data_IF_005569543688
#
_entry.id   IF_005569543688
#
_cell.length_a   1.000
_cell.length_b   1.000
_cell.length_c   1.000
_cell.angle_alpha   90.00
_cell.angle_beta   90.00
_cell.angle_gamma   90.00
#
_symmetry.space_group_name_H-M   'P 1'
#
loop_
_entity.id
_entity.type
_entity.pdbx_description
1 polymer ?
#
# COMPACT_ATOMS: atom_id res chain seq x y z
N UNK A 1 8.44 3.92 5.54
CA UNK A 1 6.92 4.10 6.04
C UNK A 1 6.79 4.64 7.55
N UNK A 2 6.13 5.97 7.62
CA UNK A 2 5.72 6.69 8.90
C UNK A 2 4.56 5.68 9.28
N UNK A 3 5.19 6.16 10.75
CA UNK A 3 4.22 5.10 11.99
C UNK A 3 3.99 6.23 13.05
N UNK A 4 3.62 5.54 14.01
CA UNK A 4 3.05 6.62 15.46
C UNK A 4 4.05 7.40 15.48
N UNK A 5 5.55 6.68 16.10
CA UNK A 5 6.68 6.96 16.46
C UNK A 5 6.73 8.47 15.67
N UNK A 6 6.73 8.85 14.77
CA UNK A 6 7.59 9.41 13.48
C UNK A 6 6.36 11.26 13.54
N UNK A 7 5.06 11.17 14.75
CA UNK A 7 4.28 11.85 14.42
C UNK A 7 5.08 13.87 14.86
N UNK A 8 5.32 13.37 15.76
CA UNK A 8 6.31 14.84 16.20
C UNK A 8 7.39 15.06 15.69
N UNK A 9 8.25 14.35 14.38
CA UNK A 9 9.20 14.50 13.72
C UNK A 9 8.62 15.01 12.21
N UNK A 10 7.22 14.56 12.01
CA UNK A 10 6.33 14.87 10.21
C UNK A 10 5.84 16.44 10.86
N UNK A 11 5.34 16.91 12.01
CA UNK A 11 4.57 17.67 12.66
C UNK A 11 5.78 19.24 12.89
N UNK A 12 6.99 18.72 13.23
CA UNK A 12 7.95 19.89 12.60
C UNK A 12 8.57 19.73 11.72
N UNK A 13 8.74 18.86 10.74
CA UNK A 13 9.05 19.27 9.27
C UNK A 13 8.38 19.84 8.74
N UNK A 14 6.86 19.62 8.69
CA UNK A 14 5.82 20.38 7.75
C UNK A 14 5.45 21.42 8.39
N UNK A 15 5.35 21.96 9.58
CA UNK A 15 4.56 22.83 10.68
C UNK A 15 3.55 22.30 10.43
N UNK A 16 2.57 21.71 10.66
CA UNK A 16 1.47 20.85 10.72
C UNK A 16 1.18 20.77 12.10
N UNK A 17 -0.27 20.65 12.05
CA UNK A 17 -1.32 20.59 13.56
C UNK A 17 -0.97 19.28 13.79
N UNK A 18 -0.98 18.65 15.00
CA UNK A 18 -0.42 17.49 15.54
C UNK A 18 -1.58 16.54 15.31
N UNK A 19 -2.95 17.07 15.32
CA UNK A 19 -4.16 16.03 15.41
C UNK A 19 -4.63 16.11 13.62
N UNK A 20 -3.87 17.24 12.76
CA UNK A 20 -4.24 16.72 11.60
C UNK A 20 -2.91 15.77 11.11
N UNK A 21 -1.82 15.65 11.02
CA UNK A 21 -0.96 14.43 11.07
C UNK A 21 -0.88 13.16 11.82
N UNK A 22 -1.51 13.35 13.13
CA UNK A 22 -2.05 11.85 13.64
C UNK A 22 -3.16 11.03 12.54
N UNK A 23 -4.01 12.10 12.21
CA UNK A 23 -5.38 11.63 11.66
C UNK A 23 -4.56 11.25 10.24
N UNK A 24 -4.21 11.78 9.71
CA UNK A 24 -3.35 11.01 8.12
C UNK A 24 -2.93 9.61 8.40
N UNK A 25 -1.96 9.83 9.71
CA UNK A 25 -1.31 8.56 9.77
C UNK A 25 -1.93 7.30 10.40
N UNK A 26 -3.33 7.73 11.09
CA UNK A 26 -4.19 6.67 11.06
C UNK A 26 -5.33 6.52 9.97
N UNK A 27 -4.81 7.04 8.97
CA UNK A 27 -5.84 6.63 7.48
C UNK A 27 -5.82 5.32 6.91
N UNK A 28 -5.85 4.32 7.07
CA UNK A 28 -5.73 3.36 6.01
C UNK A 28 -5.43 3.46 4.58
N UNK A 29 -6.09 3.97 3.88
CA UNK A 29 -6.26 4.74 2.33
C UNK A 29 -4.81 5.12 2.13
N UNK A 30 -4.01 5.81 3.29
CA UNK A 30 -3.26 6.77 3.34
C UNK A 30 -1.49 5.73 3.36
N UNK A 31 -0.51 6.23 2.60
CA UNK A 31 0.60 5.99 2.81
C UNK A 31 1.60 6.89 2.90
N UNK A 32 2.11 7.42 4.12
CA UNK A 32 3.46 8.21 3.86
C UNK A 32 4.55 7.61 4.45
N UNK A 33 5.54 7.90 3.22
CA UNK A 33 6.76 7.81 3.24
C UNK A 33 7.90 8.65 3.38
N UNK A 34 9.05 8.85 4.08
CA UNK A 34 10.22 9.50 5.13
C UNK A 34 11.30 8.97 4.78
N UNK A 35 11.84 10.17 3.59
CA UNK A 35 13.72 9.83 3.86
C UNK A 35 13.90 10.33 4.77
N UNK A 36 14.99 10.32 5.14
CA UNK A 36 16.06 10.81 6.44
C UNK A 36 17.81 11.22 6.20
N UNK A 37 18.19 12.15 6.67
CA UNK A 37 19.08 12.06 7.04
C UNK A 37 20.00 12.19 8.15
N UNK A 38 20.58 11.29 8.49
CA UNK A 38 20.41 11.01 9.97
C UNK A 38 19.26 10.71 10.50
N UNK A 39 19.32 11.61 11.83
CA UNK A 39 18.18 11.66 12.02
C UNK A 39 16.65 12.43 12.28
N UNK A 40 16.85 13.13 10.79
CA UNK A 40 16.01 14.11 10.68
C UNK A 40 15.43 14.35 9.26
N UNK A 41 14.31 14.28 9.42
CA UNK A 41 13.40 14.26 7.94
C UNK A 41 14.03 15.22 6.99
N UNK A 42 13.43 14.64 5.92
CA UNK A 42 14.25 15.54 4.41
C UNK A 42 13.18 15.74 3.48
N UNK A 43 12.73 14.62 3.77
CA UNK A 43 11.71 14.67 2.52
C UNK A 43 10.58 13.61 2.93
N UNK A 44 9.42 13.71 2.41
CA UNK A 44 8.23 13.10 2.51
C UNK A 44 7.06 12.70 1.09
N UNK A 45 6.61 11.97 0.86
CA UNK A 45 5.64 11.56 0.24
C UNK A 45 4.53 10.89 0.61
N UNK A 46 3.15 11.31 0.33
CA UNK A 46 2.02 10.81 0.69
C UNK A 46 1.57 10.24 -0.61
N UNK A 47 0.91 9.22 -0.34
CA UNK A 47 0.09 7.73 -1.26
C UNK A 47 -0.35 7.36 -1.10
N UNK A 48 -2.08 8.17 -1.75
CA UNK A 48 -3.54 8.16 -1.20
C UNK A 48 -3.80 6.68 -2.10
N UNK A 49 -4.90 5.64 -1.42
CA UNK A 49 -5.50 4.53 -2.42
C UNK A 49 -4.28 3.71 -3.27
N UNK A 50 -2.66 3.86 -2.59
CA UNK A 50 -2.28 2.84 -3.75
C UNK A 50 -1.84 3.57 -5.22
N UNK A 51 -2.24 4.31 -5.74
CA UNK A 51 -2.48 5.34 -7.06
C UNK A 51 -2.74 6.25 -6.82
N UNK A 52 -2.44 7.33 -6.13
CA UNK A 52 -2.48 9.14 -6.78
C UNK A 52 -1.64 9.51 -5.26
N UNK A 53 -0.59 10.09 -5.66
CA UNK A 53 0.57 11.25 -4.81
C UNK A 53 -0.17 12.31 -4.45
N UNK A 54 -0.54 12.06 -3.71
CA UNK A 54 -1.14 13.48 -2.91
C UNK A 54 -0.37 14.74 -2.62
N UNK A 55 0.55 14.72 -2.42
CA UNK A 55 1.93 15.42 -1.32
C UNK A 55 3.17 14.80 -1.73
N UNK A 56 4.46 15.68 -2.61
CA UNK A 56 5.60 15.12 -1.86
C UNK A 56 6.21 16.12 -1.69
N UNK A 57 6.94 16.26 -0.98
CA UNK A 57 7.74 17.62 -0.46
C UNK A 57 9.52 17.44 0.07
N UNK A 58 10.11 17.62 0.00
CA UNK A 58 11.71 17.49 -0.15
C UNK A 58 12.02 19.14 0.46
N UNK A 59 13.42 19.24 1.82
CA UNK A 59 13.46 20.13 1.84
C UNK A 59 14.71 21.17 1.07
N UNK A 60 14.31 22.10 1.20
CA UNK A 60 15.64 22.81 -0.07
C UNK A 60 17.01 22.58 0.08
N UNK A 61 17.36 22.10 1.04
CA UNK A 61 18.92 21.41 0.88
C UNK A 61 18.96 20.19 0.61
N UNK A 62 17.80 19.67 -0.47
CA UNK A 62 17.92 18.16 -0.56
C UNK A 62 17.14 18.36 -1.94
N UNK A 63 16.71 19.73 -2.62
CA UNK A 63 15.86 19.24 -3.82
C UNK A 63 16.48 19.08 -4.98
N UNK A 64 17.71 19.02 -4.92
CA UNK A 64 18.79 18.98 -6.12
C UNK A 64 19.85 17.65 -5.80
N UNK A 65 19.25 16.65 -4.88
CA UNK A 65 19.36 15.33 -4.72
C UNK A 65 18.38 14.34 -5.14
N UNK A 66 18.60 12.56 -4.98
CA UNK A 66 18.18 11.66 -5.75
C UNK A 66 16.46 11.43 -4.18
N UNK A 67 16.71 12.55 -3.23
CA UNK A 67 15.26 12.39 -2.75
C UNK A 67 14.32 11.92 -2.97
N UNK A 68 13.90 12.95 -3.52
CA UNK A 68 12.17 12.70 -4.53
C UNK A 68 11.83 12.18 -5.57
N UNK A 69 13.50 11.74 -6.02
CA UNK A 69 13.35 10.30 -6.83
C UNK A 69 13.27 9.52 -6.39
N UNK A 70 13.81 8.92 -5.41
CA UNK A 70 13.74 7.63 -4.42
C UNK A 70 12.51 7.32 -3.48
N UNK A 71 11.98 8.53 -3.40
CA UNK A 71 10.66 8.51 -2.47
C UNK A 71 9.39 8.05 -3.45
N UNK A 72 9.66 8.63 -4.77
CA UNK A 72 9.06 8.28 -5.83
C UNK A 72 8.89 7.13 -6.52
N UNK A 73 10.00 6.87 -6.29
CA UNK A 73 10.35 5.13 -6.95
C UNK A 73 9.73 4.04 -5.50
N UNK A 74 10.18 4.48 -4.48
CA UNK A 74 9.40 3.84 -3.31
C UNK A 74 8.08 3.76 -3.77
N UNK A 75 7.07 5.06 -3.77
CA UNK A 75 5.59 4.68 -4.01
C UNK A 75 5.63 3.84 -5.53
N UNK A 76 5.81 3.93 -6.14
CA UNK A 76 5.59 3.13 -7.05
C UNK A 76 5.99 1.83 -7.32
N UNK A 77 6.32 1.14 -5.99
CA UNK A 77 6.90 -0.27 -5.39
C UNK A 77 5.37 -0.94 -4.85
N UNK A 78 4.14 0.39 -4.46
CA UNK A 78 3.58 -0.18 -3.72
C UNK A 78 1.81 -0.37 -4.61
N UNK A 79 2.01 0.09 -5.97
CA UNK A 79 1.16 1.11 -7.15
C UNK A 79 1.23 -0.81 -8.04
N UNK A 80 -0.01 -1.44 -8.72
CA UNK A 80 -0.11 -2.21 -9.42
C UNK A 80 -0.81 -2.00 -10.95
N UNK A 81 -0.90 -0.53 -11.17
CA UNK A 81 -1.32 -0.36 -12.41
C UNK A 81 -1.45 0.73 -12.86
N UNK A 82 -1.66 1.91 -12.41
CA UNK A 82 -1.39 3.47 -12.86
C UNK A 82 -1.39 4.56 -11.65
N UNK A 83 -0.19 5.12 -11.87
CA UNK A 83 0.17 6.36 -10.30
C UNK A 83 -0.57 7.55 -10.92
N UNK A 84 -0.72 8.35 -10.44
CA UNK A 84 -1.35 9.51 -10.90
C UNK A 84 -1.15 10.59 -9.34
N UNK A 85 -0.68 11.56 -10.12
CA UNK A 85 0.10 13.33 -9.46
C UNK A 85 -0.34 14.32 -9.76
N UNK A 86 -0.80 15.24 -8.90
CA UNK A 86 -1.22 16.41 -9.21
C UNK A 86 0.00 17.31 -8.73
N UNK A 87 0.79 18.12 -9.80
CA UNK A 87 1.63 18.79 -9.87
C UNK A 87 1.36 20.59 -10.24
N UNK A 88 2.19 21.58 -10.34
CA UNK A 88 1.97 22.78 -10.65
C UNK A 88 3.44 22.95 -12.19
N UNK A 89 3.43 24.06 -12.44
CA UNK A 89 4.23 24.31 -13.82
C UNK A 89 5.93 24.28 -13.13
N UNK A 90 5.95 24.22 -12.17
CA UNK A 90 7.59 24.13 -11.52
C UNK A 90 7.96 22.75 -11.88
N UNK A 91 7.39 21.87 -10.51
CA UNK A 91 7.64 20.54 -10.53
C UNK A 91 7.24 19.42 -12.14
N UNK A 92 6.63 20.14 -12.63
CA UNK A 92 6.21 19.26 -14.13
C UNK A 92 7.38 18.58 -14.87
N UNK A 93 8.37 19.00 -14.82
CA UNK A 93 9.97 18.94 -15.42
C UNK A 93 10.07 17.56 -14.57
N UNK A 94 10.30 17.35 -13.33
CA UNK A 94 10.67 16.33 -12.38
C UNK A 94 9.63 15.14 -12.85
N UNK A 95 8.50 15.26 -12.82
CA UNK A 95 7.73 13.98 -13.42
C UNK A 95 7.69 13.68 -14.75
N UNK A 96 7.85 14.64 -15.17
CA UNK A 96 8.44 14.04 -17.14
C UNK A 96 9.16 13.34 -17.21
N UNK A 97 10.68 13.73 -16.58
CA UNK A 97 11.57 12.66 -16.41
C UNK A 97 11.52 11.51 -16.09
N UNK A 98 10.77 11.20 -14.97
CA UNK A 98 10.28 10.02 -14.39
C UNK A 98 9.15 9.56 -15.21
N UNK A 99 8.62 9.71 -16.72
CA UNK A 99 7.73 8.90 -17.23
C UNK A 99 6.31 9.06 -17.02
N UNK A 100 5.58 10.25 -16.20
CA UNK A 100 4.72 10.95 -16.04
C UNK A 100 4.18 11.26 -17.09
N UNK A 101 3.18 11.40 -18.15
CA UNK A 101 2.56 11.91 -19.07
C UNK A 101 1.22 13.19 -18.41
N UNK A 102 1.20 13.95 -19.04
CA UNK A 102 -0.22 14.75 -18.90
C UNK A 102 -1.82 14.44 -19.28
N UNK A 103 -2.37 14.03 -18.43
CA UNK A 103 -3.38 13.56 -18.91
C UNK A 103 -4.81 14.68 -18.47
N UNK A 104 -4.39 15.74 -17.74
CA UNK A 104 -5.71 17.16 -17.67
C UNK A 104 -4.71 18.10 -17.10
N UNK A 105 -4.91 19.07 -17.61
CA UNK A 105 -4.26 20.48 -17.36
C UNK A 105 -5.93 21.64 -17.00
N UNK A 106 -5.36 22.05 -15.88
CA UNK A 106 -6.62 23.01 -15.54
C UNK A 106 -6.27 23.92 -14.58
N UNK A 107 -5.96 25.07 -14.26
CA UNK A 107 -6.36 26.21 -13.58
C UNK A 107 -4.32 26.45 -12.96
N UNK A 108 -3.65 26.12 -14.30
CA UNK A 108 -2.29 26.06 -13.55
C UNK A 108 -1.61 24.82 -12.67
N UNK A 109 -2.88 24.06 -12.93
CA UNK A 109 -1.85 22.43 -12.14
C UNK A 109 -2.24 21.34 -13.18
N UNK A 110 -1.17 20.37 -13.22
CA UNK A 110 -1.43 19.24 -13.80
C UNK A 110 -2.13 17.90 -13.33
N UNK A 111 -2.54 17.40 -13.82
CA UNK A 111 -2.75 15.51 -13.47
C UNK A 111 -2.09 14.80 -14.58
N UNK A 112 -0.98 14.39 -14.16
CA UNK A 112 -0.55 13.13 -14.79
C UNK A 112 -0.34 12.10 -14.39
N UNK A 113 -0.40 10.76 -15.10
CA UNK A 113 -0.28 9.46 -14.87
C UNK A 113 0.97 9.02 -15.30
N UNK A 114 1.28 7.59 -14.78
CA UNK A 114 2.32 6.85 -14.45
C UNK A 114 1.97 5.44 -14.95
N UNK A 115 1.20 4.62 -15.82
CA UNK A 115 1.65 2.93 -15.83
C UNK A 115 2.88 2.44 -15.56
N UNK A 116 2.33 2.19 -14.41
CA UNK A 116 3.25 1.06 -14.01
C UNK A 116 3.43 -0.67 -14.39
N UNK A 117 4.58 -0.71 -15.00
CA UNK A 117 4.48 -1.85 -15.21
C UNK A 117 4.85 -3.47 -14.77
N UNK A 118 4.00 -4.30 -14.78
CA UNK A 118 4.01 -5.26 -14.17
C UNK A 118 4.24 -6.02 -15.26
N UNK A 119 5.32 -7.15 -14.85
CA UNK A 119 5.28 -8.58 -16.18
C UNK A 119 4.51 -9.36 -15.69
N UNK A 120 3.42 -9.59 -16.61
CA UNK A 120 2.25 -10.89 -16.49
C UNK A 120 3.38 -12.37 -16.26
N UNK A 121 2.99 -12.75 -14.74
CA UNK A 121 3.75 -14.03 -14.73
C UNK A 121 2.43 -15.05 -14.76
N UNK A 122 1.12 -14.42 -14.70
CA UNK A 122 -0.19 -14.96 -14.52
C UNK A 122 -0.98 -14.39 -15.47
N UNK A 123 -1.61 -14.88 -16.09
CA UNK A 123 -2.47 -14.42 -17.27
C UNK A 123 -3.85 -14.19 -16.70
N UNK A 124 -4.52 -14.88 -15.89
CA UNK A 124 -5.46 -15.44 -15.29
C UNK A 124 -5.47 -15.55 -13.41
N UNK A 125 -6.80 -16.24 -13.14
CA UNK A 125 -6.88 -16.34 -11.54
C UNK A 125 -6.30 -18.08 -11.05
N UNK A 126 -6.73 -18.92 -12.12
CA UNK A 126 -6.93 -20.33 -12.47
C UNK A 126 -5.05 -20.72 -12.47
N UNK A 127 -4.19 -20.10 -12.89
CA UNK A 127 -2.97 -19.94 -12.40
C UNK A 127 -2.68 -19.31 -11.42
N UNK A 128 -2.87 -18.34 -10.50
CA UNK A 128 -2.23 -17.92 -9.18
C UNK A 128 -2.89 -19.51 -8.43
N UNK A 129 -4.11 -20.09 -8.90
CA UNK A 129 -4.51 -20.84 -8.04
C UNK A 129 -3.64 -22.13 -8.12
N UNK A 130 -3.01 -22.34 -9.49
CA UNK A 130 -2.85 -23.61 -9.74
C UNK A 130 -1.15 -23.62 -8.52
N UNK A 131 -0.61 -22.00 -8.99
CA UNK A 131 0.68 -21.80 -8.17
C UNK A 131 1.00 -21.93 -6.70
N UNK A 132 -1.13 -21.49 -6.42
CA UNK A 132 -0.61 -21.55 -4.74
C UNK A 132 -1.16 -23.09 -4.44
N UNK A 133 -1.58 -24.04 -5.08
CA UNK A 133 -1.49 -25.11 -4.36
C UNK A 133 -0.69 -26.26 -4.56
N UNK A 134 0.22 -25.77 -5.63
CA UNK A 134 1.62 -26.12 -5.94
C UNK A 134 2.90 -26.46 -4.58
N UNK A 135 2.15 -25.22 -3.82
CA UNK A 135 2.88 -24.44 -2.75
C UNK A 135 2.32 -24.73 -1.51
N UNK A 136 1.38 -25.65 -1.20
CA UNK A 136 0.69 -26.08 -0.24
C UNK A 136 1.30 -26.45 0.62
N UNK A 137 1.88 -27.45 0.51
CA UNK A 137 2.73 -28.56 1.30
C UNK A 137 4.47 -27.65 1.51
N UNK A 138 4.67 -26.95 1.06
CA UNK A 138 5.58 -26.07 1.64
C UNK A 138 5.44 -25.24 3.39
N UNK A 139 6.82 -26.00 3.54
CA UNK A 139 6.76 -25.07 5.18
C UNK A 139 7.86 -23.78 5.09
N UNK A 140 6.63 -22.68 5.30
CA UNK A 140 7.28 -21.20 5.36
C UNK A 140 8.20 -20.94 6.45
N UNK A 141 9.37 -20.03 6.08
CA UNK A 141 9.79 -19.47 6.99
C UNK A 141 8.99 -18.28 7.78
N UNK A 142 8.90 -18.23 8.74
CA UNK A 142 8.53 -16.82 9.53
C UNK A 142 9.49 -15.85 9.33
N UNK A 143 10.83 -16.05 9.28
CA UNK A 143 11.64 -14.54 9.60
C UNK A 143 12.01 -14.31 7.85
N UNK A 144 11.73 -15.04 7.00
CA UNK A 144 11.63 -14.87 5.66
C UNK A 144 10.24 -13.81 5.25
N UNK A 145 9.21 -14.51 6.06
CA UNK A 145 7.86 -13.51 5.39
C UNK A 145 8.32 -12.26 6.40
N UNK A 146 8.82 -12.11 7.51
CA UNK A 146 9.02 -10.81 8.48
C UNK A 146 9.78 -9.77 7.46
N UNK A 147 10.97 -10.77 6.83
CA UNK A 147 12.09 -10.11 6.19
C UNK A 147 10.90 -8.95 5.03
N UNK A 148 10.24 -9.91 4.02
CA UNK A 148 9.69 -9.38 3.08
C UNK A 148 8.53 -8.65 3.50
N UNK A 149 8.26 -8.61 4.16
CA UNK A 149 7.24 -7.52 5.14
C UNK A 149 7.82 -6.07 5.32
N UNK A 150 9.06 -6.32 6.05
CA UNK A 150 10.01 -4.80 6.20
C UNK A 150 10.50 -4.57 5.48
N UNK A 151 10.31 -5.41 4.36
CA UNK A 151 11.12 -4.41 2.30
C UNK A 151 10.16 -3.41 2.25
N UNK A 152 8.84 -4.51 2.40
CA UNK A 152 7.48 -3.52 2.27
C UNK A 152 6.93 -2.62 3.26
N UNK A 153 8.03 -2.25 4.01
CA UNK A 153 7.51 -1.15 4.95
C UNK A 153 6.39 -1.61 6.37
N UNK A 154 6.35 -2.64 6.40
CA UNK A 154 5.55 -3.25 7.24
C UNK A 154 4.19 -3.02 7.39
N UNK A 155 3.76 -2.82 5.95
CA UNK A 155 2.10 -2.38 5.55
C UNK A 155 0.94 -2.93 6.95
N UNK A 156 0.90 -4.33 7.17
CA UNK A 156 0.35 -4.18 8.27
C UNK A 156 -0.10 -3.77 9.69
N UNK A 157 1.28 -3.07 9.91
CA UNK A 157 1.17 -1.89 11.22
C UNK A 157 0.12 -1.39 11.31
N UNK A 158 -0.62 -0.48 9.83
CA UNK A 158 -1.04 0.74 9.87
C UNK A 158 -2.72 -0.06 9.66
N UNK A 159 -2.78 -1.65 9.95
CA UNK A 159 -4.26 -1.94 9.93
C UNK A 159 -3.98 -2.20 11.36
N UNK A 160 -5.91 -1.68 11.97
CA UNK A 160 -6.38 -2.51 13.14
C UNK A 160 -6.76 -3.09 13.04
N UNK A 161 -6.30 -4.39 13.61
CA UNK A 161 -6.87 -5.72 13.73
C UNK A 161 -7.53 -6.51 15.19
N UNK A 162 -8.83 -7.40 14.21
CA UNK A 162 -9.26 -7.71 15.56
C UNK A 162 -9.26 -9.40 15.12
N UNK A 163 -8.11 -10.21 15.97
CA UNK A 163 -7.61 -11.19 16.00
C UNK A 163 -9.01 -12.24 16.54
N UNK A 164 -9.64 -12.88 15.49
CA UNK A 164 -10.85 -14.78 16.20
C UNK A 164 -10.19 -15.12 15.97
N UNK A 165 -9.97 -16.22 17.15
CA UNK A 165 -9.44 -17.72 17.08
C UNK A 165 -10.05 -18.18 17.67
N UNK A 166 -10.14 -19.78 17.53
CA UNK A 166 -11.20 -20.48 18.44
C UNK A 166 -11.43 -22.24 17.00
N UNK A 167 -12.04 -23.19 17.92
CA UNK A 167 -12.38 -24.25 17.66
C UNK A 167 -13.62 -24.13 16.42
N UNK A 168 -14.82 -23.74 17.44
CA UNK A 168 -16.04 -23.19 16.31
C UNK A 168 -16.43 -21.81 16.71
N UNK A 169 -17.31 -21.47 15.82
CA UNK A 169 -17.96 -20.08 15.84
C UNK A 169 -17.03 -18.66 15.07
N UNK A 170 -15.79 -19.11 15.14
CA UNK A 170 -14.85 -18.48 14.40
C UNK A 170 -15.64 -17.30 13.17
N UNK A 171 -16.02 -18.10 12.16
CA UNK A 171 -16.67 -17.10 11.09
C UNK A 171 -17.97 -15.99 11.59
N UNK A 172 -18.43 -16.95 12.60
CA UNK A 172 -20.39 -16.38 12.54
C UNK A 172 -19.41 -15.16 13.94
N UNK A 173 -18.45 -15.18 14.38
CA UNK A 173 -18.30 -13.82 15.62
C UNK A 173 -16.97 -13.07 14.47
N UNK A 174 -16.55 -13.34 13.58
CA UNK A 174 -15.79 -12.58 12.17
C UNK A 174 -17.29 -11.55 11.82
N UNK A 175 -18.21 -12.44 11.28
CA UNK A 175 -19.73 -11.56 10.88
C UNK A 175 -20.01 -10.58 11.68
N UNK A 176 -20.52 -10.94 13.27
CA UNK A 176 -21.22 -10.44 14.15
C UNK A 176 -20.35 -8.88 14.44
N UNK A 177 -19.21 -8.72 14.62
CA UNK A 177 -17.82 -8.37 14.85
C UNK A 177 -17.70 -6.85 13.43
N UNK A 178 -17.98 -7.57 12.33
CA UNK A 178 -17.87 -6.85 11.09
C UNK A 178 -19.14 -5.97 11.17
N UNK A 179 -20.30 -6.54 11.20
CA UNK A 179 -21.46 -6.07 11.32
C UNK A 179 -21.55 -4.70 11.87
N UNK A 180 -21.34 -4.93 13.39
CA UNK A 180 -21.18 -3.94 14.57
C UNK A 180 -20.19 -3.07 14.06
N UNK A 181 -18.72 -3.20 13.68
CA UNK A 181 -18.23 -2.20 12.90
C UNK A 181 -18.58 -1.43 11.98
N UNK A 182 -19.45 -1.76 11.03
CA UNK A 182 -19.89 -1.16 10.06
C UNK A 182 -20.65 -0.14 10.65
N UNK A 183 -21.64 -0.92 11.07
CA UNK A 183 -22.79 0.18 11.37
C UNK A 183 -22.40 1.26 12.44
N UNK A 184 -20.89 1.39 13.37
CA UNK A 184 -20.04 2.48 14.10
C UNK A 184 -19.50 3.03 12.62
N UNK A 185 -19.33 2.72 11.26
CA UNK A 185 -18.75 3.77 10.29
C UNK A 185 -17.45 3.41 9.89
N UNK A 186 -17.23 2.52 10.38
CA UNK A 186 -15.71 1.50 9.73
C UNK A 186 -16.13 1.15 9.24
N UNK A 187 -14.84 1.20 7.64
CA UNK A 187 -14.59 -0.09 6.58
C UNK A 187 -13.91 -1.16 7.35
N UNK A 188 -14.93 -1.82 7.32
CA UNK A 188 -14.70 -2.87 7.29
C UNK A 188 -13.97 -4.06 6.38
N UNK A 189 -12.56 -4.53 6.32
CA UNK A 189 -12.01 -6.37 5.80
C UNK A 189 -12.26 -6.91 6.74
N UNK A 190 -12.18 -8.41 5.98
CA UNK A 190 -12.54 -9.63 6.46
C UNK A 190 -11.48 -10.74 5.62
N UNK A 191 -10.92 -11.52 6.46
CA UNK A 191 -10.01 -12.25 6.19
C UNK A 191 -10.69 -13.51 7.08
N UNK A 192 -10.84 -14.67 6.37
CA UNK A 192 -11.82 -15.57 7.15
C UNK A 192 -11.24 -17.00 6.74
N UNK A 193 -11.21 -17.95 7.11
CA UNK A 193 -10.34 -19.58 6.94
C UNK A 193 -11.37 -21.05 7.88
N UNK A 194 -11.88 -21.83 6.72
CA UNK A 194 -11.65 -21.81 5.97
C UNK A 194 -12.56 -21.10 4.69
N UNK A 195 -12.53 -21.34 3.62
CA UNK A 195 -13.73 -20.32 2.59
C UNK A 195 -15.04 -21.14 3.12
N UNK A 196 -16.32 -20.32 2.61
CA UNK A 196 -17.46 -21.13 2.92
C UNK A 196 -17.46 -21.57 1.68
N UNK A 197 -18.21 -20.87 0.75
CA UNK A 197 -18.57 -21.07 -1.11
C UNK A 197 -17.27 -21.27 -1.98
N UNK A 198 -16.48 -20.23 -1.75
CA UNK A 198 -15.33 -19.74 -2.94
C UNK A 198 -14.24 -19.18 -2.34
N UNK A 199 -13.34 -19.65 -2.93
CA UNK A 199 -12.02 -19.20 -2.41
C UNK A 199 -12.11 -17.67 -2.23
N UNK A 200 -12.51 -16.65 -3.35
CA UNK A 200 -12.27 -15.62 -3.03
C UNK A 200 -13.64 -14.83 -2.12
N UNK A 201 -14.44 -15.79 -1.34
CA UNK A 201 -14.85 -15.47 -0.09
C UNK A 201 -13.96 -15.25 0.90
N UNK A 202 -12.87 -16.02 0.79
CA UNK A 202 -12.09 -15.33 2.47
C UNK A 202 -11.56 -14.39 2.34
N UNK A 203 -10.78 -13.38 1.50
CA UNK A 203 -11.10 -11.89 1.66
C UNK A 203 -12.52 -10.77 0.89
N UNK A 204 -12.53 -9.86 2.14
CA UNK A 204 -13.92 -9.42 2.03
C UNK A 204 -13.73 -7.68 2.43
N UNK A 205 -14.62 -6.48 1.33
CA UNK A 205 -14.14 -5.57 1.76
C UNK A 205 -15.71 -4.98 1.98
N UNK A 206 -16.34 -4.39 3.03
CA UNK A 206 -17.88 -4.08 3.20
C UNK A 206 -18.59 -5.24 2.46
N UNK A 207 -18.05 -6.68 2.88
CA UNK A 207 -19.16 -7.66 2.45
C UNK A 207 -18.79 -7.75 0.51
N UNK A 208 -18.24 -7.18 -0.27
CA UNK A 208 -18.22 -7.54 -1.25
C UNK A 208 -16.92 -8.30 -1.47
N UNK A 209 -16.56 -9.63 -1.89
CA UNK A 209 -15.33 -10.22 -1.92
C UNK A 209 -14.19 -9.37 -3.13
N UNK A 210 -13.42 -9.90 -2.67
CA UNK A 210 -12.09 -9.98 -3.29
C UNK A 210 -12.39 -10.56 -5.27
N UNK A 211 -12.42 -9.73 -6.23
CA UNK A 211 -12.09 -10.05 -7.80
C UNK A 211 -11.64 -11.12 -8.00
N UNK A 212 -10.91 -11.65 -8.77
CA UNK A 212 -9.93 -12.58 -9.35
C UNK A 212 -8.93 -11.50 -10.38
N UNK A 213 -9.13 -10.59 -10.80
CA UNK A 213 -8.13 -9.62 -11.71
C UNK A 213 -7.71 -9.18 -10.64
N UNK A 214 -7.87 -8.61 -9.45
CA UNK A 214 -7.78 -7.47 -8.59
C UNK A 214 -6.33 -8.88 -7.76
N UNK A 215 -7.07 -10.16 -7.79
CA UNK A 215 -5.87 -11.36 -7.06
C UNK A 215 -4.58 -11.20 -8.02
N UNK A 216 -5.20 -11.81 -9.46
CA UNK A 216 -4.07 -11.64 -10.56
C UNK A 216 -2.92 -10.33 -10.17
N UNK A 217 -3.55 -9.24 -10.53
CA UNK A 217 -2.57 -8.39 -10.26
C UNK A 217 -2.10 -8.02 -8.85
N UNK A 218 -2.30 -8.32 -7.89
CA UNK A 218 -1.07 -8.60 -7.04
C UNK A 218 -0.65 -9.75 -7.15
N UNK A 219 -0.52 -10.79 -7.20
CA UNK A 219 -0.07 -12.08 -7.21
C UNK A 219 1.10 -11.63 -8.48
N UNK A 220 0.81 -10.81 -9.82
CA UNK A 220 2.10 -10.15 -10.63
C UNK A 220 2.65 -8.88 -10.20
N UNK A 221 2.07 -8.93 -8.95
CA UNK A 221 3.23 -7.28 -8.34
C UNK A 221 3.89 -8.18 -7.54
N UNK A 222 3.78 -9.04 -6.93
CA UNK A 222 4.45 -9.39 -5.66
C UNK A 222 5.38 -11.02 -5.19
N UNK A 223 4.87 -11.37 -5.98
CA UNK A 223 4.76 -13.13 -6.60
C UNK A 223 6.28 -13.20 -6.44
N UNK A 224 7.11 -12.45 -7.06
CA UNK A 224 8.75 -13.03 -7.38
C UNK A 224 9.56 -12.77 -6.35
N UNK A 225 9.06 -11.38 -5.70
CA UNK A 225 9.77 -10.59 -4.56
C UNK A 225 9.37 -11.89 -3.94
N UNK A 226 8.05 -11.77 -3.13
CA UNK A 226 7.93 -13.30 -2.27
C UNK A 226 9.05 -14.58 -2.72
N UNK A 227 8.95 -14.71 -3.91
CA UNK A 227 9.52 -16.13 -4.03
C UNK A 227 11.21 -16.12 -3.58
N UNK A 228 11.91 -14.69 -4.20
CA UNK A 228 13.11 -14.39 -3.65
C UNK A 228 13.29 -14.76 -2.32
N UNK A 229 12.80 -14.30 -1.35
CA UNK A 229 12.67 -14.77 -0.19
C UNK A 229 12.85 -15.84 0.63
N UNK A 230 11.75 -16.68 -0.40
CA UNK A 230 11.70 -18.01 0.02
C UNK A 230 12.48 -19.13 -0.70
N UNK A 231 13.80 -18.66 -1.13
CA UNK A 231 14.75 -19.19 -2.21
C UNK A 231 16.04 -18.99 -1.31
N UNK A 232 15.81 -18.01 -0.63
CA UNK A 232 17.03 -17.23 0.13
C UNK A 232 17.35 -18.41 1.35
#
# INVERSE_FOLDING_TARGET
IATREDIDAIVQFLAKDYYETSRALKDPCKMIFLAYSGEVIVGILELLDLSNISFVYVSEDYQDTLVEEELLELAERFVTKELTAYTDEEHLSFFKQHDYVVDVKSNGRYLLKKTIPVLPRFSDYDQVLEFIEAQKDRVYSLTNFKNFMYDFYDPQTKLTCVHIGGTNGKGSTTNYTKEVLKCAGYKVGTFTSPALVNRLDIIRVDDAPIDEATIVRYANRYMDDWMAYELS
#
